data_IF_004686013540
#
_entry.id   IF_004686013540
#
_cell.length_a   1.000
_cell.length_b   1.000
_cell.length_c   1.000
_cell.angle_alpha   90.00
_cell.angle_beta   90.00
_cell.angle_gamma   90.00
#
_symmetry.space_group_name_H-M   'P 1'
#
loop_
_entity.id
_entity.type
_entity.pdbx_description
1 polymer ?
#
# COMPACT_ATOMS: atom_id res chain seq x y z
N UNK A 1 0.56 31.56 1.32
CA UNK A 1 2.05 31.01 1.57
C UNK A 1 3.23 30.58 0.74
N UNK A 2 4.41 31.18 0.30
CA UNK A 2 5.14 30.82 -0.20
C UNK A 2 6.13 30.14 0.40
N UNK A 3 5.84 28.88 0.86
CA UNK A 3 7.28 28.68 1.78
C UNK A 3 8.55 28.27 1.17
N UNK A 4 8.26 27.63 -0.50
CA UNK A 4 9.85 27.77 -0.78
C UNK A 4 10.50 28.69 -1.46
N UNK A 5 9.86 30.13 -1.46
CA UNK A 5 10.05 31.75 -1.84
C UNK A 5 11.13 32.12 -0.07
N UNK A 6 10.39 31.69 1.29
CA UNK A 6 10.93 32.30 2.53
C UNK A 6 12.03 31.01 2.84
N UNK A 7 12.10 29.83 2.32
CA UNK A 7 13.21 28.83 2.13
C UNK A 7 14.04 29.35 1.88
N UNK A 8 13.85 29.72 0.60
CA UNK A 8 15.02 30.02 -0.55
C UNK A 8 16.13 31.69 -0.13
N UNK A 9 14.84 32.55 0.61
CA UNK A 9 15.70 33.75 1.37
C UNK A 9 16.10 33.09 2.30
N UNK A 10 15.59 32.33 3.19
CA UNK A 10 16.45 31.92 4.97
C UNK A 10 18.00 31.30 4.45
N UNK A 11 17.75 30.70 3.42
CA UNK A 11 19.01 29.52 2.97
C UNK A 11 19.75 30.09 1.45
N UNK A 12 20.32 30.65 1.57
CA UNK A 12 20.76 31.37 -0.04
C UNK A 12 21.52 30.59 -0.19
N UNK A 13 22.62 29.49 0.20
CA UNK A 13 23.46 29.00 -0.38
C UNK A 13 22.20 27.41 -0.51
N UNK A 14 21.64 27.08 -0.18
CA UNK A 14 20.59 26.10 -0.75
C UNK A 14 19.79 26.34 -1.92
N UNK A 15 20.00 26.12 -3.17
CA UNK A 15 19.48 26.48 -4.46
C UNK A 15 18.06 25.71 -4.36
N UNK A 16 17.07 25.67 -4.56
CA UNK A 16 15.95 24.94 -4.92
C UNK A 16 15.82 24.20 -6.05
N UNK A 17 15.54 23.18 -6.40
CA UNK A 17 15.26 22.18 -7.01
C UNK A 17 13.93 21.39 -7.21
N UNK A 18 12.98 21.72 -8.23
CA UNK A 18 11.97 20.54 -8.26
C UNK A 18 12.29 19.41 -8.45
N UNK A 19 13.50 18.44 -8.87
CA UNK A 19 14.09 17.16 -9.10
C UNK A 19 15.42 17.10 -8.57
N UNK A 20 15.80 16.39 -8.45
CA UNK A 20 17.45 15.85 -7.68
C UNK A 20 17.49 16.93 -6.96
N UNK A 21 16.45 16.71 -5.59
CA UNK A 21 17.04 17.01 -4.55
C UNK A 21 17.24 16.81 -3.62
N UNK A 22 18.35 17.18 -2.67
CA UNK A 22 18.69 16.31 -1.80
C UNK A 22 17.78 16.13 0.03
N UNK A 23 16.83 17.18 -0.19
CA UNK A 23 15.87 17.22 0.98
C UNK A 23 14.91 17.41 0.11
N UNK A 24 13.39 16.63 0.50
CA UNK A 24 12.41 16.94 0.10
C UNK A 24 11.84 18.01 1.09
N UNK A 25 11.27 18.98 1.35
CA UNK A 25 10.51 19.82 2.25
C UNK A 25 9.41 19.78 1.98
N UNK A 26 8.27 19.72 2.77
CA UNK A 26 7.22 19.57 2.78
C UNK A 26 6.14 20.43 3.81
N UNK A 27 4.68 21.48 3.24
CA UNK A 27 4.01 21.86 3.69
C UNK A 27 2.67 21.42 3.91
N UNK A 28 2.36 21.03 4.80
CA UNK A 28 0.99 20.36 5.00
C UNK A 28 0.11 21.70 5.41
N UNK A 29 -1.26 22.05 5.12
CA UNK A 29 -2.50 22.71 5.42
C UNK A 29 -3.09 22.55 6.12
N UNK A 30 -3.59 22.03 6.96
CA UNK A 30 -4.87 21.43 7.51
C UNK A 30 -5.60 22.33 8.47
N UNK A 31 -6.81 22.88 8.04
CA UNK A 31 -7.62 23.74 8.41
C UNK A 31 -6.59 25.25 8.86
N UNK A 32 -6.52 25.60 9.88
CA UNK A 32 -5.69 26.49 10.22
C UNK A 32 -4.28 26.55 10.53
N UNK A 33 -3.83 25.13 10.33
CA UNK A 33 -2.57 24.37 10.99
C UNK A 33 -1.63 24.32 9.79
N UNK A 34 -0.05 24.95 10.10
CA UNK A 34 0.60 24.64 9.06
C UNK A 34 1.64 23.81 9.94
N UNK A 35 1.94 22.27 9.00
CA UNK A 35 3.21 22.01 9.20
C UNK A 35 3.92 21.83 8.43
N UNK A 36 5.13 22.16 8.65
CA UNK A 36 6.35 21.99 7.66
C UNK A 36 7.43 20.99 8.45
N UNK A 37 7.77 19.58 7.35
CA UNK A 37 8.52 18.50 7.58
C UNK A 37 9.22 18.43 6.54
N UNK A 38 10.10 17.23 6.81
CA UNK A 38 11.31 16.90 5.65
C UNK A 38 10.60 15.43 5.12
N UNK A 39 9.79 15.03 4.16
CA UNK A 39 9.96 13.77 3.79
C UNK A 39 11.02 12.56 2.83
N UNK A 40 10.88 11.55 3.45
CA UNK A 40 11.58 10.75 3.38
C UNK A 40 11.52 9.78 2.42
N UNK A 41 10.38 9.63 1.89
CA UNK A 41 9.83 8.47 0.86
C UNK A 41 8.97 9.41 -0.15
N UNK A 42 9.58 9.26 -1.11
CA UNK A 42 8.57 10.00 -2.82
C UNK A 42 7.29 9.49 -2.88
N UNK A 43 7.39 7.92 -2.68
CA UNK A 43 6.38 6.95 -2.89
C UNK A 43 5.41 6.95 -1.74
N UNK A 44 4.18 6.66 -1.25
CA UNK A 44 3.60 6.36 0.03
C UNK A 44 4.09 5.03 0.06
N UNK A 45 4.45 4.80 1.35
CA UNK A 45 4.76 3.54 2.29
C UNK A 45 3.88 2.53 2.11
N UNK A 46 2.18 2.98 1.65
CA UNK A 46 1.30 1.81 1.04
C UNK A 46 1.28 1.22 -0.17
N UNK A 47 2.43 1.41 -1.27
CA UNK A 47 2.60 0.97 -2.33
C UNK A 47 3.74 0.30 -2.63
N UNK A 48 4.01 -0.75 -1.03
CA UNK A 48 4.64 -1.45 -0.97
C UNK A 48 4.83 -3.01 -1.80
N UNK A 49 3.34 -3.18 -2.23
CA UNK A 49 3.55 -4.29 -3.68
C UNK A 49 3.38 -3.88 -4.67
N UNK A 50 4.24 -3.89 -5.61
CA UNK A 50 4.36 -3.71 -7.03
C UNK A 50 2.88 -4.50 -7.72
N UNK A 51 2.16 -3.56 -7.72
CA UNK A 51 1.00 -4.59 -8.65
C UNK A 51 0.95 -4.68 -10.18
N UNK A 52 0.95 -5.71 -10.69
CA UNK A 52 0.86 -6.20 -11.73
C UNK A 52 -0.56 -5.63 -12.65
N UNK A 53 -1.40 -6.09 -11.73
CA UNK A 53 -2.30 -5.67 -12.09
C UNK A 53 -2.99 -4.33 -10.78
N UNK A 54 -3.87 -3.29 -11.57
CA UNK A 54 -4.56 -2.59 -10.76
C UNK A 54 -5.99 -2.36 -11.08
N UNK A 55 -6.94 -3.16 -9.97
CA UNK A 55 -8.17 -3.09 -10.23
C UNK A 55 -8.83 -1.22 -10.40
N UNK A 56 -9.93 -1.01 -10.85
CA UNK A 56 -10.04 0.24 -10.89
C UNK A 56 -10.40 1.11 -9.21
N UNK A 57 -11.11 0.05 -8.26
CA UNK A 57 -10.69 0.07 -6.85
C UNK A 57 -9.96 -0.70 -6.23
N UNK A 58 -9.21 -0.26 -5.34
CA UNK A 58 -8.41 -1.19 -4.86
C UNK A 58 -8.07 -0.86 -3.22
N UNK A 59 -8.42 -1.48 -2.32
CA UNK A 59 -7.82 -0.90 -0.79
C UNK A 59 -6.55 -0.73 -0.39
N UNK A 60 -5.99 0.44 0.23
CA UNK A 60 -4.61 0.70 0.30
C UNK A 60 -4.23 -0.30 1.63
N UNK A 61 -2.77 -0.93 1.01
CA UNK A 61 -1.98 -1.42 2.04
C UNK A 61 -1.76 -1.46 3.75
N UNK A 62 -1.82 -0.03 3.86
CA UNK A 62 -2.20 0.25 5.05
C UNK A 62 -3.83 -0.14 5.87
N UNK A 63 -4.42 -0.15 5.56
CA UNK A 63 -5.92 -0.15 5.61
C UNK A 63 -6.24 -1.52 5.65
N UNK A 64 -5.56 -2.52 4.64
CA UNK A 64 -5.72 -3.84 4.76
C UNK A 64 -5.03 -4.15 6.10
N UNK A 65 -4.26 -3.63 6.21
CA UNK A 65 -3.08 -4.16 7.77
C UNK A 65 -4.01 -4.39 8.87
N UNK A 66 -4.76 -2.85 9.06
CA UNK A 66 -5.40 -2.47 10.10
C UNK A 66 -6.75 -3.52 9.89
N UNK A 67 -7.33 -3.85 8.93
CA UNK A 67 -8.10 -4.83 8.94
C UNK A 67 -8.05 -6.21 9.56
N UNK A 68 -6.40 -6.90 8.91
CA UNK A 68 -5.85 -8.07 9.28
C UNK A 68 -5.73 -7.70 10.99
N UNK A 69 -5.20 -6.62 11.46
CA UNK A 69 -4.94 -6.96 12.91
C UNK A 69 -6.39 -7.00 13.92
N UNK A 70 -7.35 -6.77 13.37
CA UNK A 70 -8.95 -7.02 13.99
C UNK A 70 -9.36 -7.85 13.86
N UNK A 71 -8.87 -8.36 12.81
CA UNK A 71 -9.27 -9.94 12.13
C UNK A 71 -9.45 -11.45 13.52
N UNK A 72 -8.76 -10.80 14.31
CA UNK A 72 -8.52 -11.78 15.58
C UNK A 72 -7.40 -12.71 14.90
N UNK A 73 -6.38 -12.74 14.41
CA UNK A 73 -5.82 -14.03 13.79
C UNK A 73 -4.71 -14.27 14.78
N UNK A 74 -4.48 -15.58 14.53
CA UNK A 74 -3.22 -16.11 15.69
C UNK A 74 -2.33 -15.38 15.55
N UNK A 75 -1.43 -15.30 16.80
CA UNK A 75 -0.53 -14.35 17.19
C UNK A 75 1.19 -15.20 16.49
N UNK A 76 0.94 -16.49 16.17
CA UNK A 76 1.69 -16.97 15.67
C UNK A 76 1.86 -17.05 14.22
N UNK A 77 1.02 -16.45 13.42
CA UNK A 77 1.08 -16.42 11.95
C UNK A 77 0.27 -17.73 11.37
N UNK A 78 0.31 -18.85 12.06
CA UNK A 78 -0.23 -20.03 11.97
C UNK A 78 -1.58 -19.92 10.94
N UNK A 79 -2.58 -19.05 11.21
CA UNK A 79 -3.68 -18.74 10.62
C UNK A 79 -3.96 -18.81 9.27
N UNK A 80 -5.32 -18.64 8.41
CA UNK A 80 -5.39 -18.24 7.13
C UNK A 80 -6.20 -17.14 6.60
N UNK A 81 -6.17 -16.91 5.79
CA UNK A 81 -7.62 -15.67 5.30
C UNK A 81 -7.64 -15.95 4.59
N UNK A 82 -9.47 -15.54 4.03
CA UNK A 82 -10.45 -15.69 2.86
C UNK A 82 -10.60 -14.25 2.72
N UNK A 83 -10.72 -13.81 1.80
CA UNK A 83 -11.27 -12.42 1.06
C UNK A 83 -12.45 -13.01 -0.33
N UNK A 84 -13.75 -12.90 0.46
CA UNK A 84 -14.90 -13.24 -0.63
C UNK A 84 -14.79 -12.66 -1.92
N UNK A 85 -13.87 -11.24 -1.75
CA UNK A 85 -14.03 -10.06 -3.09
C UNK A 85 -13.13 -9.64 -3.53
N UNK A 86 -12.05 -10.40 -3.80
CA UNK A 86 -10.37 -10.40 -3.53
C UNK A 86 -9.80 -8.84 -4.18
N UNK A 87 -10.36 -8.37 -5.19
CA UNK A 87 -9.93 -7.60 -6.71
C UNK A 87 -8.45 -7.60 -7.02
N UNK A 88 -8.07 -6.79 -6.70
CA UNK A 88 -6.74 -6.96 -6.71
C UNK A 88 -5.93 -8.31 -5.67
N UNK A 89 -6.39 -8.19 -4.73
CA UNK A 89 -5.31 -9.29 -4.09
C UNK A 89 -5.18 -8.64 -2.61
N UNK A 90 -5.04 -7.53 -2.19
CA UNK A 90 -4.21 -6.46 -1.64
C UNK A 90 -4.62 -7.27 0.04
N UNK A 91 -5.81 -7.18 0.33
CA UNK A 91 -5.67 -8.03 1.73
C UNK A 91 -4.90 -9.02 1.65
N UNK A 92 -5.12 -9.96 0.91
CA UNK A 92 -4.38 -11.37 1.24
C UNK A 92 -2.67 -11.68 0.72
N UNK A 93 -2.20 -10.32 0.10
CA UNK A 93 -1.13 -10.26 0.01
C UNK A 93 -0.81 -9.76 1.82
N UNK A 94 -1.24 -8.78 1.70
CA UNK A 94 -0.78 -7.55 3.37
C UNK A 94 -0.73 -8.72 4.40
N UNK A 95 -2.05 -9.84 4.47
CA UNK A 95 -1.75 -10.94 5.21
C UNK A 95 -0.45 -12.27 5.85
N UNK A 96 0.15 -12.12 3.85
CA UNK A 96 1.28 -12.88 3.86
C UNK A 96 2.64 -11.71 4.15
N UNK A 97 2.58 -10.89 3.79
CA UNK A 97 3.69 -9.77 3.72
C UNK A 97 3.89 -9.43 5.28
N UNK A 98 2.81 -9.40 6.06
CA UNK A 98 2.77 -9.38 7.95
C UNK A 98 3.43 -10.61 8.25
N UNK A 99 3.28 -11.26 7.54
CA UNK A 99 3.63 -12.62 8.86
C UNK A 99 2.26 -12.97 9.38
N UNK A 100 1.29 -13.03 9.16
CA UNK A 100 -0.34 -12.92 9.79
C UNK A 100 -0.92 -14.39 9.05
N UNK A 101 -0.78 -14.58 8.30
CA UNK A 101 -0.97 -15.57 7.68
C UNK A 101 -0.05 -16.43 6.98
N UNK A 102 -0.18 -17.65 6.77
CA UNK A 102 0.78 -18.94 5.93
C UNK A 102 0.40 -18.73 4.03
N UNK A 103 -1.20 -19.22 4.64
CA UNK A 103 -2.14 -19.29 3.43
C UNK A 103 -3.03 -18.14 3.09
N UNK A 104 -3.02 -17.71 2.09
CA UNK A 104 -4.33 -16.76 1.70
C UNK A 104 -5.27 -17.19 0.14
N UNK A 105 -6.42 -17.56 0.75
CA UNK A 105 -7.58 -17.59 -0.28
C UNK A 105 -8.35 -16.57 -0.59
N UNK A 106 -8.63 -16.37 -2.08
CA UNK A 106 -9.15 -15.28 -2.66
C UNK A 106 -10.77 -15.65 -4.01
N UNK A 107 -11.73 -15.44 -3.65
CA UNK A 107 -12.51 -15.52 -4.69
C UNK A 107 -12.87 -14.15 -5.16
N UNK A 108 -13.57 -13.92 -6.43
CA UNK A 108 -14.46 -12.56 -7.09
C UNK A 108 -14.88 -13.14 -8.55
N UNK A 109 -15.95 -12.52 -8.24
CA UNK A 109 -17.02 -13.20 -9.74
C UNK A 109 -16.12 -12.79 -11.09
N UNK A 110 -15.64 -11.40 -10.97
CA UNK A 110 -14.52 -10.84 -11.95
C UNK A 110 -13.66 -12.05 -12.28
N UNK A 111 -13.42 -12.49 -13.32
CA UNK A 111 -12.17 -13.48 -14.24
C UNK A 111 -10.89 -12.79 -14.10
N UNK A 112 -10.96 -11.21 -14.38
CA UNK A 112 -9.90 -10.76 -14.37
C UNK A 112 -9.18 -9.86 -13.12
N UNK A 113 -10.17 -10.19 -12.33
CA UNK A 113 -9.54 -9.52 -10.53
C UNK A 113 -9.09 -10.83 -10.18
N UNK A 114 -9.44 -12.32 -10.58
CA UNK A 114 -8.45 -13.52 -10.06
C UNK A 114 -7.26 -13.62 -10.74
N UNK A 115 -7.26 -13.28 -11.69
CA UNK A 115 -6.70 -13.10 -12.71
C UNK A 115 -5.09 -12.35 -12.14
N UNK A 116 -5.66 -10.80 -11.75
CA UNK A 116 -4.71 -10.12 -11.12
C UNK A 116 -4.42 -10.03 -9.85
N UNK A 117 -5.47 -10.75 -9.02
CA UNK A 117 -4.86 -11.42 -7.50
C UNK A 117 -3.62 -12.31 -7.68
N UNK A 118 -3.40 -13.10 -8.82
CA UNK A 118 -2.43 -14.05 -8.94
C UNK A 118 -1.57 -13.86 -9.47
N UNK A 119 -1.34 -12.76 -10.58
CA UNK A 119 -0.01 -11.74 -10.87
C UNK A 119 0.37 -11.09 -10.20
N UNK A 120 -0.47 -10.70 -9.23
CA UNK A 120 0.21 -9.51 -8.22
C UNK A 120 0.70 -10.23 -6.84
N UNK A 121 -0.08 -11.98 -6.90
CA UNK A 121 1.12 -12.94 -5.77
C UNK A 121 2.25 -12.90 -6.13
N UNK A 122 1.99 -13.30 -7.67
CA UNK A 122 3.65 -13.80 -8.25
C UNK A 122 4.77 -12.37 -8.45
N UNK A 123 4.29 -11.38 -8.33
CA UNK A 123 5.28 -10.62 -8.74
C UNK A 123 5.76 -9.99 -7.14
N UNK A 124 4.36 -10.15 -6.34
CA UNK A 124 5.08 -10.06 -4.89
C UNK A 124 5.59 -11.11 -3.97
N UNK A 125 6.41 -12.12 -4.94
CA UNK A 125 6.96 -13.05 -4.13
C UNK A 125 5.71 -14.83 -3.67
N UNK A 126 4.47 -14.42 -3.47
CA UNK A 126 3.90 -15.06 -2.88
C UNK A 126 3.20 -15.90 -3.77
N UNK A 127 3.53 -16.43 -4.67
CA UNK A 127 2.54 -17.59 -5.76
C UNK A 127 2.25 -18.75 -4.94
N UNK A 128 2.60 -18.93 -3.83
CA UNK A 128 2.74 -20.58 -3.30
C UNK A 128 1.61 -20.29 -2.15
N UNK A 129 1.34 -18.75 -1.71
CA UNK A 129 0.36 -18.74 -0.93
C UNK A 129 -0.72 -18.22 -0.99
N UNK A 130 -1.04 -17.65 -1.68
CA UNK A 130 -1.98 -17.12 -1.88
C UNK A 130 -2.84 -18.16 -3.62
N UNK A 131 -4.37 -18.56 -2.91
CA UNK A 131 -5.10 -19.60 -4.04
C UNK A 131 -5.95 -18.76 -4.45
N UNK A 132 -6.44 -18.39 -5.81
CA UNK A 132 -7.56 -17.49 -6.00
C UNK A 132 -8.14 -18.40 -7.26
N UNK A 133 -9.93 -18.11 -7.11
CA UNK A 133 -10.85 -18.60 -7.84
C UNK A 133 -11.93 -17.43 -8.30
N UNK A 134 -12.91 -18.03 -9.41
CA UNK A 134 -13.95 -17.35 -9.74
C UNK A 134 -14.81 -18.11 -9.14
N UNK A 135 -15.34 -17.21 -8.22
CA UNK A 135 -17.10 -17.75 -7.31
C UNK A 135 -17.60 -16.38 -7.23
N UNK A 136 -19.34 -16.82 -7.13
CA UNK A 136 -20.21 -15.56 -6.87
C UNK A 136 -20.65 -16.38 -5.71
N UNK A 137 -21.07 -14.88 -4.83
CA UNK A 137 -20.55 -15.41 -2.79
C UNK A 137 -22.16 -14.46 -2.93
#
# INVERSE_FOLDING_TARGET
>A
IIVGGCLADQYPACKPKMRGYSVHIRADVVGRRLCVSTQLHEEPLSRRHKAAYLNKVTIKASVAYVMLTQAGLPSDGSGSVMDPFCGSGTILLEALDAGLATVAYGADANTQAVKGTLANAEAAGFAQGVHAERADV
#
